data_IF_091385331409
#
_entry.id   IF_091385331409
#
_cell.length_a   1.000
_cell.length_b   1.000
_cell.length_c   1.000
_cell.angle_alpha   90.00
_cell.angle_beta   90.00
_cell.angle_gamma   90.00
#
_symmetry.space_group_name_H-M   'P 1'
#
loop_
_entity.id
_entity.type
_entity.pdbx_description
1 polymer ?
#
# COMPACT_ATOMS: atom_id res chain seq x y z
N UNK A 1 -13.65 -9.19 3.45
CA UNK A 1 -13.37 -9.34 2.16
C UNK A 1 -13.59 -8.86 0.97
N UNK A 2 -12.70 -8.61 0.01
CA UNK A 2 -13.07 -7.40 -0.92
C UNK A 2 -13.87 -8.31 -2.06
N UNK A 3 -15.11 -9.47 -2.05
CA UNK A 3 -15.08 -10.19 -2.97
C UNK A 3 -14.31 -11.37 -3.75
N UNK A 4 -14.72 -11.56 -4.84
CA UNK A 4 -13.60 -11.97 -6.00
C UNK A 4 -12.98 -11.05 -6.88
N UNK A 5 -11.62 -11.48 -7.36
CA UNK A 5 -11.27 -10.83 -7.90
C UNK A 5 -10.67 -11.24 -9.14
N UNK A 6 -11.14 -10.84 -10.81
CA UNK A 6 -10.78 -11.66 -11.46
C UNK A 6 -9.62 -12.26 -12.26
N UNK A 7 -9.30 -13.20 -12.33
CA UNK A 7 -8.43 -14.18 -12.07
C UNK A 7 -7.08 -13.56 -13.81
N UNK A 8 -8.48 -13.26 -14.56
CA UNK A 8 -7.13 -12.53 -15.91
C UNK A 8 -7.16 -11.69 -16.14
N UNK A 9 -5.37 -11.87 -16.31
CA UNK A 9 -4.78 -10.62 -16.27
C UNK A 9 -4.14 -10.24 -17.83
N UNK A 10 -3.95 -9.21 -18.35
CA UNK A 10 -2.81 -8.71 -19.70
C UNK A 10 -2.15 -9.95 -20.01
N UNK A 11 -1.69 -10.64 -21.05
CA UNK A 11 -0.79 -11.42 -21.03
C UNK A 11 0.17 -10.61 -21.16
N UNK A 12 1.29 -10.93 -20.18
CA UNK A 12 2.87 -10.51 -20.22
C UNK A 12 2.59 -9.35 -18.92
N UNK A 13 1.64 -9.23 -18.66
CA UNK A 13 1.58 -8.06 -17.34
C UNK A 13 1.10 -9.14 -15.73
N UNK A 14 2.17 -8.42 -14.90
CA UNK A 14 1.85 -9.54 -13.63
C UNK A 14 0.78 -8.80 -12.54
N UNK A 15 0.43 -7.58 -12.78
CA UNK A 15 -0.93 -6.83 -12.54
C UNK A 15 -2.15 -7.24 -12.85
N UNK A 16 -3.24 -7.33 -12.50
CA UNK A 16 -4.60 -6.81 -13.22
C UNK A 16 -5.03 -5.74 -12.24
N UNK A 17 -4.79 -4.78 -13.05
CA UNK A 17 -4.92 -3.32 -12.60
C UNK A 17 -6.73 -3.08 -12.37
N UNK A 18 -7.64 -3.72 -13.78
CA UNK A 18 -8.88 -3.69 -13.51
C UNK A 18 -9.65 -4.65 -12.30
N UNK A 19 -8.78 -5.75 -12.25
CA UNK A 19 -9.20 -6.73 -11.00
C UNK A 19 -8.92 -5.78 -9.29
N UNK A 20 -7.67 -5.45 -9.45
CA UNK A 20 -7.24 -4.84 -8.24
C UNK A 20 -7.90 -3.40 -7.75
N UNK A 21 -8.43 -2.72 -8.85
CA UNK A 21 -9.53 -1.67 -8.59
C UNK A 21 -11.11 -2.21 -8.08
N UNK A 22 -11.53 -3.12 -8.47
CA UNK A 22 -12.89 -4.34 -8.22
C UNK A 22 -12.49 -4.51 -7.41
N UNK A 23 -11.67 -4.95 -6.94
CA UNK A 23 -11.46 -5.84 -5.11
C UNK A 23 -11.48 -4.79 -3.79
N UNK A 24 -11.22 -3.81 -4.57
CA UNK A 24 -10.32 -2.16 -3.33
C UNK A 24 -12.38 -1.47 -3.26
N UNK A 25 -12.82 -1.30 -4.34
CA UNK A 25 -14.60 -1.54 -4.58
C UNK A 25 -15.57 -1.79 -3.52
N UNK A 26 -15.22 -3.37 -3.82
CA UNK A 26 -15.92 -3.91 -2.72
C UNK A 26 -15.81 -4.12 -1.63
N UNK A 27 -14.36 -3.91 -1.24
CA UNK A 27 -13.71 -3.38 0.43
C UNK A 27 -14.55 -2.04 0.81
N UNK A 28 -14.65 -1.12 -0.49
CA UNK A 28 -14.97 -0.16 0.63
C UNK A 28 -16.64 0.23 0.46
N UNK A 29 -17.16 -1.13 -0.30
CA UNK A 29 -18.81 -1.17 -0.36
C UNK A 29 -18.94 -1.85 1.12
N UNK A 30 -18.46 -2.70 1.35
CA UNK A 30 -18.51 -3.55 2.88
C UNK A 30 -18.43 -2.08 3.62
N UNK A 31 -17.50 -1.59 3.77
CA UNK A 31 -17.13 -0.94 5.05
C UNK A 31 -18.31 0.72 4.72
N UNK A 32 -18.81 0.75 3.64
CA UNK A 32 -20.05 1.44 3.45
C UNK A 32 -21.25 0.94 4.31
N UNK A 33 -21.45 -0.57 4.01
CA UNK A 33 -22.64 -0.94 5.02
C UNK A 33 -22.00 -0.68 6.35
N UNK A 34 -21.32 -1.24 6.70
CA UNK A 34 -20.98 -0.70 8.45
C UNK A 34 -21.00 0.07 9.12
N UNK A 35 -20.57 1.39 8.07
CA UNK A 35 -21.24 2.75 8.60
C UNK A 35 -22.81 2.96 8.49
N UNK A 36 -23.51 2.23 7.64
CA UNK A 36 -25.18 2.27 7.39
C UNK A 36 -25.65 1.76 8.02
N UNK A 37 -24.94 0.64 8.64
CA UNK A 37 -25.77 -0.33 10.01
C UNK A 37 -24.90 0.07 11.16
N UNK A 38 -24.38 1.46 11.68
CA UNK A 38 -23.60 2.29 12.71
C UNK A 38 -22.96 0.92 13.47
N UNK A 39 -22.20 0.39 12.89
CA UNK A 39 -21.04 -0.69 13.50
C UNK A 39 -19.73 0.65 13.60
N UNK A 40 -19.56 1.39 12.62
CA UNK A 40 -17.90 2.49 13.29
C UNK A 40 -18.47 3.21 14.26
N UNK A 41 -17.90 2.94 15.31
CA UNK A 41 -17.94 4.23 16.03
C UNK A 41 -16.62 5.30 16.21
N UNK A 42 -16.81 6.30 16.48
CA UNK A 42 -15.95 7.18 17.60
C UNK A 42 -14.78 6.72 18.08
N UNK A 43 -13.23 6.44 17.36
CA UNK A 43 -12.53 6.53 18.07
C UNK A 43 -11.64 4.87 17.21
N UNK A 44 -12.94 4.20 15.96
CA UNK A 44 -12.61 2.79 15.41
C UNK A 44 -10.87 3.66 14.45
N UNK A 45 -10.30 2.67 14.24
CA UNK A 45 -9.05 2.82 13.53
C UNK A 45 -9.25 1.61 12.68
N UNK A 46 -8.97 2.68 11.04
CA UNK A 46 -8.89 1.58 9.73
C UNK A 46 -7.65 1.93 9.29
N UNK A 47 -6.53 0.48 9.35
CA UNK A 47 -5.48 0.54 8.71
C UNK A 47 -5.52 0.41 7.26
N UNK A 48 -4.81 0.75 6.23
CA UNK A 48 -4.17 0.87 4.78
C UNK A 48 -3.05 -0.09 4.99
N UNK A 49 -3.56 -1.66 4.85
CA UNK A 49 -1.64 -2.12 4.41
C UNK A 49 -1.43 -1.60 3.40
N UNK A 50 -1.86 -0.66 2.21
CA UNK A 50 -1.46 -0.82 1.05
C UNK A 50 -1.58 0.65 1.18
N UNK A 51 -1.17 2.31 1.57
CA UNK A 51 -1.32 3.45 1.50
C UNK A 51 -1.85 3.69 -0.06
N UNK A 52 -1.11 3.43 -0.89
CA UNK A 52 -1.92 3.75 -2.11
C UNK A 52 -2.71 3.25 -2.87
N UNK A 53 -4.35 3.86 -2.13
CA UNK A 53 -5.74 3.24 -2.30
C UNK A 53 -6.43 4.43 -2.22
N UNK A 54 -6.94 5.10 -3.01
CA UNK A 54 -7.74 6.30 -3.48
C UNK A 54 -9.35 5.66 -2.81
N UNK A 55 -9.65 4.76 -2.18
CA UNK A 55 -10.77 4.60 -1.93
C UNK A 55 -11.03 5.23 0.21
N UNK A 56 -9.48 5.82 0.16
CA UNK A 56 -9.54 6.32 1.35
C UNK A 56 -9.47 7.90 1.59
N UNK A 57 -9.99 8.04 0.59
CA UNK A 57 -10.55 9.41 0.48
C UNK A 57 -12.37 9.37 0.40
N UNK A 58 -12.58 8.22 -0.31
CA UNK A 58 -13.86 8.00 0.53
C UNK A 58 -14.30 7.33 1.56
N UNK A 59 -13.76 6.95 2.02
CA UNK A 59 -13.65 6.57 3.83
C UNK A 59 -13.39 7.80 4.46
N UNK A 60 -12.82 8.67 4.27
CA UNK A 60 -12.69 10.09 4.94
C UNK A 60 -13.70 10.87 5.04
N UNK A 61 -14.12 11.15 3.13
CA UNK A 61 -15.38 11.79 2.96
C UNK A 61 -16.98 11.30 4.00
N UNK A 62 -16.58 9.85 3.94
CA UNK A 62 -18.15 9.31 4.56
C UNK A 62 -17.98 9.27 6.02
N UNK A 63 -17.02 9.43 6.79
CA UNK A 63 -16.89 9.31 8.18
C UNK A 63 -17.48 11.12 8.64
N UNK A 64 -16.70 11.89 8.23
CA UNK A 64 -16.76 13.68 8.25
C UNK A 64 -18.08 13.96 7.87
N UNK A 65 -18.73 13.38 6.57
CA UNK A 65 -20.34 13.31 6.24
C UNK A 65 -21.43 13.35 7.26
N UNK A 66 -21.12 11.64 8.48
CA UNK A 66 -21.61 11.03 8.92
C UNK A 66 -21.19 11.41 10.37
N UNK A 67 -20.46 12.16 10.93
CA UNK A 67 -19.88 12.72 11.95
C UNK A 67 -19.29 12.07 12.74
N UNK A 68 -18.51 11.07 12.20
CA UNK A 68 -18.08 9.88 12.93
C UNK A 68 -16.50 9.86 12.71
N UNK A 69 -16.05 10.01 14.19
CA UNK A 69 -14.99 10.17 14.31
C UNK A 69 -13.66 9.04 14.21
N UNK A 70 -13.49 8.84 13.30
CA UNK A 70 -12.25 7.58 13.12
C UNK A 70 -10.87 7.70 12.78
N UNK A 71 -10.30 6.88 12.80
CA UNK A 71 -8.67 7.60 12.91
C UNK A 71 -8.36 6.33 11.48
N UNK A 72 -7.21 6.94 10.78
CA UNK A 72 -6.69 5.98 9.71
C UNK A 72 -5.01 6.45 9.29
N UNK A 73 -5.14 4.54 9.45
CA UNK A 73 -3.41 4.80 9.05
C UNK A 73 -3.06 4.31 7.43
N UNK A 74 -1.64 4.37 6.89
CA UNK A 74 -1.81 3.96 6.09
C UNK A 74 -0.03 3.40 5.72
N UNK A 75 0.27 2.21 5.43
CA UNK A 75 1.95 1.82 4.90
C UNK A 75 2.04 2.31 3.47
N UNK A 76 2.99 2.87 3.29
CA UNK A 76 3.84 3.17 1.95
C UNK A 76 4.42 2.40 1.75
N UNK A 77 4.19 1.25 0.21
CA UNK A 77 5.16 0.36 -0.09
C UNK A 77 5.68 1.49 -1.30
N UNK A 78 5.44 2.35 -2.20
CA UNK A 78 5.77 2.69 -3.62
C UNK A 78 4.73 3.68 -4.09
N UNK A 79 4.98 4.44 -4.78
CA UNK A 79 4.26 5.36 -5.59
C UNK A 79 5.19 6.09 -6.97
N UNK A 80 4.26 7.10 -7.41
CA UNK A 80 5.13 7.57 -8.61
C UNK A 80 5.79 8.70 -8.34
N UNK A 81 6.20 8.71 -6.78
CA UNK A 81 7.59 9.24 -6.32
C UNK A 81 8.50 8.45 -6.63
N UNK A 82 8.60 7.23 -6.94
CA UNK A 82 9.66 6.03 -7.02
C UNK A 82 9.77 6.12 -8.01
N UNK A 83 10.97 6.38 -8.93
CA UNK A 83 11.50 6.10 -10.45
C UNK A 83 11.17 4.78 -10.80
N UNK A 84 11.91 4.32 -9.79
CA UNK A 84 11.88 2.60 -9.61
C UNK A 84 10.93 1.45 -9.96
N UNK A 85 9.64 2.30 -9.36
CA UNK A 85 8.27 1.46 -8.63
C UNK A 85 7.89 1.94 -10.27
N UNK A 86 6.85 0.34 -10.81
CA UNK A 86 6.31 0.69 -11.85
C UNK A 86 5.30 2.14 -12.11
N UNK A 87 4.87 2.86 -11.04
CA UNK A 87 3.34 3.26 -11.00
C UNK A 87 4.54 5.30 -11.64
N UNK A 88 5.67 4.89 -10.89
CA UNK A 88 7.00 6.01 -11.56
C UNK A 88 7.36 5.96 -13.10
N UNK A 89 7.53 4.69 -13.22
CA UNK A 89 7.94 4.03 -14.94
C UNK A 89 6.65 4.24 -15.88
N UNK A 90 5.25 4.02 -15.38
CA UNK A 90 4.36 4.25 -16.20
C UNK A 90 3.38 5.24 -15.90
N UNK A 91 3.57 5.79 -15.02
CA UNK A 91 2.74 7.42 -14.93
C UNK A 91 3.66 8.36 -15.24
N UNK A 92 4.83 8.67 -14.21
CA UNK A 92 5.88 9.05 -13.67
C UNK A 92 5.06 10.57 -12.81
N UNK A 93 5.73 11.56 -13.72
CA UNK A 93 5.49 13.14 -12.68
C UNK A 93 3.79 13.98 -13.45
N UNK A 94 3.28 12.57 -13.58
CA UNK A 94 1.62 13.11 -14.08
C UNK A 94 1.00 13.78 -12.87
N UNK A 95 0.04 15.13 -13.47
CA UNK A 95 -0.10 15.98 -12.31
C UNK A 95 -0.95 15.25 -11.44
N UNK A 96 -2.31 14.42 -12.19
CA UNK A 96 -3.30 13.68 -11.14
C UNK A 96 -2.97 12.71 -10.35
N UNK A 97 -1.77 12.13 -10.60
CA UNK A 97 -1.14 11.41 -10.09
C UNK A 97 -0.28 11.92 -8.70
N UNK A 98 0.53 12.72 -8.89
CA UNK A 98 1.07 13.66 -7.50
C UNK A 98 -0.57 14.15 -6.69
N UNK A 99 -1.01 15.05 -7.45
CA UNK A 99 -2.31 15.22 -6.71
C UNK A 99 -3.30 14.20 -5.61
N UNK A 100 -3.73 12.75 -6.54
CA UNK A 100 -3.91 12.00 -5.72
C UNK A 100 -3.45 11.35 -5.00
N UNK A 101 -1.92 11.00 -5.00
CA UNK A 101 -0.96 10.92 -3.56
C UNK A 101 -0.64 11.61 -2.45
N UNK A 102 -0.94 12.89 -3.03
CA UNK A 102 -0.95 14.29 -2.07
C UNK A 102 -2.53 13.83 -1.11
N UNK A 103 -3.70 13.90 -1.85
CA UNK A 103 -4.66 13.74 -1.26
C UNK A 103 -4.96 12.26 0.01
N UNK A 104 -4.53 11.36 -0.70
CA UNK A 104 -4.02 10.17 0.17
C UNK A 104 -3.73 10.51 1.69
N UNK A 105 -2.16 11.25 1.23
CA UNK A 105 -1.79 11.52 2.44
C UNK A 105 -2.14 12.20 3.37
N UNK A 106 -2.88 13.11 2.92
CA UNK A 106 -3.41 14.12 4.10
C UNK A 106 -5.23 13.33 4.53
N UNK A 107 -5.26 12.57 3.80
CA UNK A 107 -6.79 11.16 4.58
C UNK A 107 -6.14 10.79 5.49
N UNK A 108 -4.32 10.36 5.51
CA UNK A 108 -4.42 9.38 6.77
C UNK A 108 -3.79 10.16 7.63
N UNK A 109 -4.22 9.63 8.80
CA UNK A 109 -3.47 10.39 10.03
C UNK A 109 -2.19 9.74 10.59
N UNK A 110 -1.90 8.80 10.47
CA UNK A 110 -1.11 8.21 10.53
C UNK A 110 -0.40 7.72 9.03
N UNK A 111 1.10 7.94 8.52
CA UNK A 111 2.08 7.86 7.42
C UNK A 111 3.00 6.97 7.64
N UNK A 112 2.67 5.58 7.69
CA UNK A 112 3.90 4.34 8.17
C UNK A 112 4.93 4.42 6.97
N UNK A 113 5.75 4.19 7.40
CA UNK A 113 7.23 4.00 5.66
C UNK A 113 7.89 2.72 6.50
N UNK A 114 8.56 1.30 5.76
CA UNK A 114 9.47 0.60 6.06
C UNK A 114 10.65 1.35 6.38
N UNK A 115 11.15 2.65 5.84
CA UNK A 115 12.74 2.57 5.95
C UNK A 115 12.57 4.14 5.56
N UNK A 116 13.86 4.76 6.63
CA UNK A 116 14.17 6.04 6.14
C UNK A 116 14.51 6.04 4.70
N UNK A 117 14.80 5.71 3.92
CA UNK A 117 15.35 5.76 2.61
C UNK A 117 13.77 5.52 2.01
N UNK A 118 12.99 5.31 2.23
CA UNK A 118 11.21 5.27 1.44
C UNK A 118 10.84 6.55 1.97
N UNK A 119 10.97 6.75 3.01
CA UNK A 119 10.95 8.27 3.52
C UNK A 119 10.92 9.30 2.70
N UNK A 120 12.15 9.54 2.83
CA UNK A 120 13.34 10.44 1.92
C UNK A 120 12.38 10.39 0.76
N UNK A 121 12.78 9.59 -0.15
CA UNK A 121 12.11 10.19 -1.26
C UNK A 121 10.16 10.00 -1.83
N UNK A 122 9.98 9.56 -0.57
CA UNK A 122 8.43 10.59 -0.29
C UNK A 122 8.58 11.99 -0.27
N UNK A 123 9.57 12.02 0.97
CA UNK A 123 9.61 14.03 1.32
C UNK A 123 9.97 14.94 0.39
N UNK A 124 11.53 14.56 -0.67
CA UNK A 124 11.66 14.73 -1.70
C UNK A 124 10.45 15.57 -2.51
N UNK A 125 9.77 14.55 -3.44
CA UNK A 125 8.36 14.73 -4.09
C UNK A 125 7.33 15.58 -3.37
N UNK A 126 7.06 15.71 -1.51
CA UNK A 126 6.03 16.08 -1.06
C UNK A 126 6.95 16.85 0.15
N UNK A 127 7.76 17.75 0.31
CA UNK A 127 8.26 18.27 0.97
C UNK A 127 7.83 19.00 2.25
N UNK A 128 6.39 19.26 1.90
CA UNK A 128 5.75 20.06 3.08
C UNK A 128 4.82 18.86 3.72
N UNK A 129 4.69 17.75 3.56
CA UNK A 129 4.09 16.42 3.38
C UNK A 129 4.77 15.64 5.00
N UNK A 130 5.46 16.16 5.59
CA UNK A 130 6.62 14.95 6.61
C UNK A 130 5.76 14.95 7.66
N UNK A 131 4.86 15.72 7.95
CA UNK A 131 4.07 16.17 9.69
C UNK A 131 3.92 14.67 10.35
N UNK A 132 3.21 14.01 9.03
CA UNK A 132 2.32 12.70 9.95
C UNK A 132 2.88 11.43 9.63
N UNK A 133 3.89 11.02 9.22
CA UNK A 133 5.28 10.23 9.20
C UNK A 133 6.09 9.18 10.01
N UNK A 134 5.86 7.95 9.86
CA UNK A 134 6.63 7.30 10.99
C UNK A 134 7.53 6.01 10.29
N UNK A 135 8.25 5.37 10.61
CA UNK A 135 9.13 4.51 10.44
C UNK A 135 9.20 3.22 11.36
N UNK A 136 8.54 2.32 10.41
CA UNK A 136 7.92 1.27 11.50
C UNK A 136 8.89 -0.50 10.74
N UNK A 137 9.38 -0.05 10.20
CA UNK A 137 10.15 -1.08 9.45
C UNK A 137 9.23 -1.88 8.53
N UNK A 138 9.52 -3.51 8.32
CA UNK A 138 8.55 -4.64 8.20
C UNK A 138 8.73 -5.48 9.46
N UNK A 139 6.86 -5.46 9.50
CA UNK A 139 6.85 -7.33 10.66
C UNK A 139 7.12 -8.46 10.13
N UNK A 140 8.40 -8.47 10.15
CA UNK A 140 9.43 -10.30 9.42
C UNK A 140 9.27 -10.92 10.89
N UNK A 141 9.45 -10.43 11.70
CA UNK A 141 9.57 -11.18 12.81
C UNK A 141 9.04 -12.88 13.51
N UNK A 142 7.40 -13.04 12.82
CA UNK A 142 7.16 -14.09 12.09
C UNK A 142 7.66 -14.88 11.49
N UNK A 143 8.84 -14.44 10.37
CA UNK A 143 9.51 -15.38 9.76
C UNK A 143 11.00 -15.99 10.94
N UNK A 144 11.58 -15.53 12.02
CA UNK A 144 12.31 -15.60 12.95
C UNK A 144 12.02 -17.21 13.24
N UNK A 145 11.16 -17.55 13.79
CA UNK A 145 10.30 -18.57 14.22
C UNK A 145 10.07 -19.80 13.00
N UNK A 146 9.88 -19.60 12.23
CA UNK A 146 9.49 -20.37 10.98
C UNK A 146 11.24 -20.47 10.05
N UNK A 147 12.48 -19.80 10.20
CA UNK A 147 13.64 -20.02 10.14
C UNK A 147 14.55 -20.48 11.00
N UNK A 148 13.93 -21.06 12.31
CA UNK A 148 15.12 -21.34 13.61
C UNK A 148 15.18 -22.86 13.39
N UNK A 149 14.50 -23.34 12.84
CA UNK A 149 14.64 -25.29 12.51
C UNK A 149 15.80 -25.18 11.34
N UNK A 150 15.60 -24.08 10.26
CA UNK A 150 16.93 -23.93 9.79
C UNK A 150 18.09 -23.63 9.93
N UNK A 151 18.48 -23.60 11.08
CA UNK A 151 19.74 -22.75 12.08
C UNK A 151 20.21 -24.22 12.41
N UNK A 152 22.07 -23.41 11.57
CA UNK A 152 22.75 -24.57 11.47
C UNK A 152 22.77 -25.87 10.54
N UNK A 153 22.17 -25.86 9.35
CA UNK A 153 21.90 -26.93 8.33
C UNK A 153 22.77 -26.28 7.50
N UNK A 154 23.74 -27.61 6.44
CA UNK A 154 24.45 -26.89 5.58
C UNK A 154 24.12 -26.53 4.34
N UNK A 155 24.60 -25.72 4.02
CA UNK A 155 24.25 -24.45 3.05
C UNK A 155 24.13 -25.32 1.81
N UNK A 156 23.55 -25.59 0.68
CA UNK A 156 23.70 -26.01 -0.78
C UNK A 156 24.84 -24.77 -1.41
N UNK A 157 24.96 -25.35 -2.74
CA UNK A 157 25.85 -24.82 -3.79
C UNK A 157 24.70 -24.05 -4.39
N UNK A 158 24.21 -23.61 -3.94
CA UNK A 158 22.62 -22.82 -4.88
C UNK A 158 22.69 -21.45 -4.62
N UNK A 159 22.23 -20.33 -5.46
CA UNK A 159 21.90 -19.52 -5.77
C UNK A 159 20.37 -19.22 -5.90
N UNK A 160 19.66 -18.36 -4.81
CA UNK A 160 18.09 -18.39 -5.35
C UNK A 160 18.23 -16.76 -5.49
N UNK A 161 17.15 -16.66 -6.72
CA UNK A 161 16.94 -15.34 -6.73
C UNK A 161 14.96 -15.16 -6.69
N UNK A 162 14.67 -15.38 -5.74
CA UNK A 162 13.34 -15.31 -5.49
C UNK A 162 11.97 -14.46 -5.45
N UNK A 163 12.51 -13.61 -7.04
CA UNK A 163 11.39 -12.41 -7.51
C UNK A 163 10.81 -13.43 -8.71
N UNK A 164 9.84 -12.26 -8.98
CA UNK A 164 8.84 -12.41 -9.85
C UNK A 164 10.15 -11.58 -11.64
N UNK A 165 9.85 -12.33 -12.72
CA UNK A 165 10.81 -12.05 -13.65
C UNK A 165 9.52 -10.82 -14.20
N UNK A 166 10.53 -9.52 -14.00
CA UNK A 166 10.23 -8.10 -14.20
C UNK A 166 11.38 -7.15 -14.73
N UNK A 167 11.45 -6.64 -15.44
CA UNK A 167 12.79 -5.54 -16.05
C UNK A 167 13.18 -4.59 -14.82
N UNK A 168 12.50 -4.33 -13.40
CA UNK A 168 13.04 -3.87 -11.93
C UNK A 168 13.78 -4.59 -11.41
N UNK A 169 13.78 -6.07 -11.91
CA UNK A 169 14.49 -7.22 -10.84
C UNK A 169 15.73 -7.66 -11.37
N UNK A 170 15.96 -7.19 -12.65
CA UNK A 170 16.87 -7.65 -13.61
C UNK A 170 17.74 -8.95 -13.93
N UNK A 171 16.66 -9.76 -14.15
CA UNK A 171 16.87 -11.23 -13.84
C UNK A 171 17.81 -11.59 -14.87
N UNK A 172 17.93 -10.62 -15.80
CA UNK A 172 18.80 -11.07 -16.90
C UNK A 172 20.60 -11.16 -16.27
N UNK A 173 20.64 -10.33 -15.16
CA UNK A 173 22.33 -10.48 -14.92
C UNK A 173 22.82 -11.37 -14.19
#
# INVERSE_FOLDING_TARGET
SGGEVPQATTPGAFLNFAGTNNYKSQQMLEISRLFANGEVKDGDYFLYTDAWNPTVIQLKYMAELLGVKIKVGGMWHAGSYDPQDFLGRLIGDADWCRSAERSMYECYDDNFFATEFHKKLFAESFPNLIAKTCIVGWPMEYLANSFAQYKGMPKRNLILFPHRIAPEKQPEI
#
